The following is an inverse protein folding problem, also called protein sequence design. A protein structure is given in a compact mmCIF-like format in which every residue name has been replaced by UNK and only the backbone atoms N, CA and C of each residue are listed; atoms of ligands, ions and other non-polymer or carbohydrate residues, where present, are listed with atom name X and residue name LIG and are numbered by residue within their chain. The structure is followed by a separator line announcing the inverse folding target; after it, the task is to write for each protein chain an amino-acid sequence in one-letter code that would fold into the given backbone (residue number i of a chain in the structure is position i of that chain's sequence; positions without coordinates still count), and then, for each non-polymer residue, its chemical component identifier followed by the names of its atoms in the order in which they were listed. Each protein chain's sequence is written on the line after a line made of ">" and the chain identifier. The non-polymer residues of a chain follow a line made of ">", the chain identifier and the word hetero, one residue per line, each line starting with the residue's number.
data_IF_484004820399
#
_entry.id   IF_484004820399
#
_cell.length_a   1.000
_cell.length_b   1.000
_cell.length_c   1.000
_cell.angle_alpha   90.00
_cell.angle_beta   90.00
_cell.angle_gamma   90.00
#
_symmetry.space_group_name_H-M   'P 1'
#
loop_
_entity.id
_entity.type
_entity.pdbx_description
1 polymer ?
#
# COMPACT_ATOMS: atom_id res chain seq x y z
N UNK A 1 -6.83 -19.78 22.32
CA UNK A 1 -7.89 -19.38 22.51
C UNK A 1 -7.44 -18.11 21.21
N UNK A 2 -8.55 -18.13 20.67
CA UNK A 2 -8.43 -16.83 19.81
C UNK A 2 -8.83 -15.73 20.43
N UNK A 3 -8.10 -14.89 20.47
CA UNK A 3 -7.95 -13.51 21.26
C UNK A 3 -9.21 -12.69 20.23
N UNK A 4 -10.05 -12.07 20.87
CA UNK A 4 -11.33 -11.85 20.27
C UNK A 4 -10.86 -10.13 19.86
N UNK A 5 -10.77 -10.22 19.01
CA UNK A 5 -10.72 -8.67 18.38
C UNK A 5 -11.23 -7.55 18.67
N UNK A 6 -10.38 -7.04 19.01
CA UNK A 6 -10.56 -5.63 19.91
C UNK A 6 -11.80 -4.66 19.19
N UNK A 7 -13.08 -4.31 19.91
CA UNK A 7 -13.83 -3.68 18.65
C UNK A 7 -13.42 -1.98 18.52
N UNK A 8 -13.98 -2.01 17.38
CA UNK A 8 -13.12 -0.71 16.32
C UNK A 8 -13.83 0.93 16.98
N UNK A 9 -14.45 0.76 18.07
CA UNK A 9 -15.33 2.04 18.66
C UNK A 9 -14.95 2.09 20.46
N UNK A 10 -13.88 1.25 20.76
CA UNK A 10 -13.32 1.31 21.97
C UNK A 10 -11.69 2.09 22.06
N UNK A 11 -11.45 2.85 23.41
CA UNK A 11 -10.59 3.77 23.59
C UNK A 11 -9.04 2.76 22.97
N UNK A 12 -9.43 1.48 23.63
CA UNK A 12 -8.00 0.49 23.08
C UNK A 12 -8.02 0.40 21.54
N UNK A 13 -9.13 0.74 20.61
CA UNK A 13 -8.58 0.83 19.51
C UNK A 13 -8.23 2.14 18.60
N UNK A 14 -8.54 2.84 19.53
CA UNK A 14 -8.11 4.48 19.91
C UNK A 14 -6.14 4.65 19.78
N UNK A 15 -6.03 3.91 20.86
CA UNK A 15 -4.64 3.85 21.27
C UNK A 15 -4.23 2.89 20.49
N UNK A 16 -4.79 1.76 19.61
CA UNK A 16 -3.81 1.11 18.87
C UNK A 16 -3.42 1.47 17.24
N UNK A 17 -4.27 2.34 17.30
CA UNK A 17 -4.54 3.15 15.33
C UNK A 17 -3.75 4.52 15.73
N UNK A 18 -3.05 5.30 16.86
CA UNK A 18 -2.45 5.85 17.42
C UNK A 18 -0.70 5.25 17.25
N UNK A 19 -0.60 3.85 18.22
CA UNK A 19 0.48 3.17 17.78
C UNK A 19 0.86 2.97 16.61
N UNK A 20 -0.06 2.36 15.45
CA UNK A 20 0.50 2.08 14.35
C UNK A 20 0.26 3.34 13.79
N UNK A 21 0.12 4.47 13.67
CA UNK A 21 0.45 5.86 12.83
C UNK A 21 2.04 5.69 13.49
N UNK A 22 2.34 5.37 14.86
CA UNK A 22 3.63 5.46 14.85
C UNK A 22 4.59 4.79 14.21
N UNK A 23 4.60 3.74 13.96
CA UNK A 23 5.08 2.63 13.42
C UNK A 23 4.98 3.13 11.67
N UNK A 24 4.19 3.55 11.17
CA UNK A 24 3.84 3.97 10.35
C UNK A 24 3.46 3.03 8.96
N UNK A 25 4.56 1.86 8.46
CA UNK A 25 4.48 0.80 7.82
C UNK A 25 4.60 -0.70 8.39
N UNK A 26 4.73 -1.54 8.06
CA UNK A 26 5.04 -3.06 8.03
C UNK A 26 6.28 -3.34 7.19
N UNK A 27 7.59 -3.84 7.66
CA UNK A 27 8.70 -4.09 7.13
C UNK A 27 8.24 -5.49 6.30
N UNK A 28 8.45 -5.89 5.16
CA UNK A 28 8.35 -6.85 4.21
C UNK A 28 8.80 -8.23 4.49
N UNK A 29 8.20 -9.08 4.66
CA UNK A 29 8.42 -10.37 5.18
C UNK A 29 10.15 -10.68 4.44
N UNK A 30 11.56 -11.01 5.23
CA UNK A 30 12.15 -11.24 4.22
C UNK A 30 12.22 -11.86 3.46
N UNK A 31 11.74 -13.22 3.59
CA UNK A 31 11.75 -14.12 2.89
C UNK A 31 10.62 -14.24 1.74
N UNK A 32 10.09 -13.30 1.43
CA UNK A 32 9.13 -12.67 0.61
C UNK A 32 9.20 -12.46 -0.81
N UNK A 33 10.36 -11.78 -0.77
CA UNK A 33 11.41 -11.35 -2.04
C UNK A 33 10.71 -10.42 -2.67
N UNK A 34 10.37 -8.96 -1.66
CA UNK A 34 10.50 -7.55 -2.46
C UNK A 34 11.12 -7.06 -3.20
N UNK A 35 10.93 -6.88 -4.48
CA UNK A 35 11.94 -6.30 -4.62
C UNK A 35 11.98 -4.32 -4.82
N UNK A 36 13.89 -3.82 -4.47
CA UNK A 36 13.94 -3.09 -3.73
C UNK A 36 13.25 -1.34 -5.04
N UNK A 37 12.95 -2.03 -6.12
CA UNK A 37 11.77 -0.40 -6.66
C UNK A 37 10.73 -0.73 -6.10
N UNK A 38 10.04 -2.18 -6.15
CA UNK A 38 8.51 -2.16 -5.76
C UNK A 38 8.29 -1.89 -3.80
N UNK A 39 9.18 -1.08 -3.56
CA UNK A 39 9.29 -0.79 -2.21
C UNK A 39 7.94 0.31 -1.82
N UNK A 40 8.30 1.90 -2.86
CA UNK A 40 7.03 2.10 -2.95
C UNK A 40 5.30 2.09 -2.93
N UNK A 41 5.21 1.10 -4.03
CA UNK A 41 4.07 0.30 -3.97
C UNK A 41 3.65 -0.81 -2.84
N UNK A 42 4.67 -1.12 -2.11
CA UNK A 42 4.60 -1.68 -1.14
C UNK A 42 3.81 -0.82 -0.01
N UNK A 43 4.12 -0.10 0.22
CA UNK A 43 3.93 1.05 1.69
C UNK A 43 2.82 1.76 1.15
N UNK A 44 2.18 1.87 -0.34
CA UNK A 44 1.05 2.30 -1.03
C UNK A 44 -0.16 1.30 -0.33
N UNK A 45 0.10 -0.18 -0.60
CA UNK A 45 -0.34 -1.00 -0.48
C UNK A 45 -1.00 -1.58 1.28
N UNK A 46 0.61 -1.65 1.87
CA UNK A 46 0.09 -1.43 3.56
C UNK A 46 -0.79 -0.29 3.96
N UNK A 47 -0.47 1.17 3.34
CA UNK A 47 -1.36 1.92 3.90
C UNK A 47 -2.44 1.94 3.91
N UNK A 48 -3.10 0.84 2.76
CA UNK A 48 -4.70 1.72 2.35
C UNK A 48 -5.56 0.80 3.41
N UNK A 49 -5.37 0.34 4.00
CA UNK A 49 -6.50 -0.28 5.55
C UNK A 49 -4.96 -0.43 6.88
N UNK A 50 -6.14 -0.86 8.00
CA UNK A 50 -5.83 -0.24 9.01
C UNK A 50 -4.08 -1.50 9.29
N UNK A 51 -3.09 -1.33 10.11
CA UNK A 51 -2.01 -2.17 10.17
C UNK A 51 -2.46 -3.43 10.39
N UNK A 52 -3.01 -3.38 11.68
CA UNK A 52 -3.18 -4.52 12.51
C UNK A 52 -4.50 -5.43 11.69
N UNK A 53 -4.96 -5.02 10.56
CA UNK A 53 -5.59 -5.44 10.08
C UNK A 53 -5.14 -6.84 8.84
N UNK A 54 -3.66 -6.86 8.95
CA UNK A 54 -2.73 -6.84 8.13
C UNK A 54 -2.66 -8.86 8.79
N UNK A 55 -2.70 -9.84 7.77
CA UNK A 55 -1.95 -10.75 8.32
C UNK A 55 -1.17 -11.62 8.05
N UNK A 56 0.42 -12.33 8.19
CA UNK A 56 1.44 -12.83 7.68
C UNK A 56 0.82 -13.74 6.17
N UNK A 57 0.00 -14.04 5.87
CA UNK A 57 -0.44 -14.37 5.09
C UNK A 57 -0.95 -13.32 4.06
N UNK A 58 -1.03 -12.60 4.51
CA UNK A 58 -1.61 -11.56 3.64
C UNK A 58 -0.42 -10.19 2.97
N UNK A 59 0.54 -10.56 4.07
CA UNK A 59 1.90 -9.43 3.94
C UNK A 59 2.70 -10.68 2.56
N UNK A 60 2.86 -12.04 2.55
CA UNK A 60 3.29 -12.33 1.82
C UNK A 60 2.56 -12.10 0.13
N UNK A 61 1.40 -12.29 0.16
CA UNK A 61 0.81 -11.36 -0.67
C UNK A 61 0.56 -10.08 -1.59
N UNK A 62 1.06 -9.19 -0.61
CA UNK A 62 1.26 -7.60 -0.92
C UNK A 62 2.27 -7.82 -1.45
N UNK A 63 3.60 -8.55 -0.65
CA UNK A 63 4.84 -8.61 -1.88
C UNK A 63 4.85 -9.06 -3.08
N UNK A 64 4.15 -9.96 -3.41
CA UNK A 64 3.72 -10.55 -4.62
C UNK A 64 2.90 -9.36 -5.57
N UNK A 65 1.90 -8.68 -5.24
CA UNK A 65 1.20 -7.54 -5.58
C UNK A 65 2.27 -6.34 -6.38
N UNK A 66 2.90 -6.16 -5.10
CA UNK A 66 3.87 -4.68 -4.86
C UNK A 66 4.91 -5.04 -6.58
N UNK A 67 5.01 -6.71 -6.39
CA UNK A 67 6.11 -6.75 -7.71
C UNK A 67 5.78 -6.74 -8.56
N UNK A 68 4.25 -7.12 -8.90
CA UNK A 68 3.75 -7.32 -9.87
C UNK A 68 2.92 -5.52 -10.73
N UNK A 69 2.93 -5.10 -9.54
CA UNK A 69 2.74 -3.39 -10.12
C UNK A 69 3.95 -2.57 -10.46
N UNK A 70 4.79 -3.31 -10.26
CA UNK A 70 6.47 -2.58 -10.45
C UNK A 70 6.52 -3.15 -11.70
N UNK A 71 6.34 -4.27 -12.06
CA UNK A 71 6.20 -5.17 -13.44
C UNK A 71 5.34 -5.07 -14.21
N UNK A 72 4.55 -4.35 -14.25
CA UNK A 72 3.57 -3.71 -15.44
C UNK A 72 3.66 -2.19 -16.12
N UNK A 73 4.60 -1.80 -15.08
CA UNK A 73 5.30 -0.64 -15.42
C UNK A 73 6.54 -0.18 -16.06
N UNK A 74 7.14 -1.52 -15.73
CA UNK A 74 8.12 -1.80 -16.83
C UNK A 74 8.02 -2.45 -18.41
N UNK A 75 6.63 -2.92 -18.10
CA UNK A 75 6.48 -3.52 -19.47
C UNK A 75 5.74 -2.45 -20.01
N UNK A 76 4.68 -1.54 -19.66
CA UNK A 76 4.28 -0.50 -20.11
C UNK A 76 5.62 0.53 -20.71
N UNK A 77 6.63 0.41 -20.04
CA UNK A 77 7.95 1.43 -20.49
C UNK A 77 8.51 1.07 -22.45
N UNK A 78 8.50 -0.21 -21.95
CA UNK A 78 9.27 -1.26 -22.75
C UNK A 78 8.41 -1.40 -24.54
N UNK A 79 7.07 -1.35 -24.07
CA UNK A 79 6.41 -1.23 -24.89
C UNK A 79 5.92 0.56 -25.70
N UNK A 80 6.08 1.59 -24.78
CA UNK A 80 6.49 2.65 -25.28
C UNK A 80 7.48 2.40 -25.81
N UNK A 81 8.70 2.38 -25.83
CA UNK A 81 10.41 2.26 -26.55
C UNK A 81 9.97 1.86 -27.78
N UNK A 82 9.38 0.39 -28.15
CA UNK A 82 9.46 -0.79 -28.86
C UNK A 82 8.47 0.13 -30.20
N UNK A 83 7.25 0.65 -29.68
CA UNK A 83 6.42 1.64 -30.28
C UNK A 83 6.88 2.57 -31.27
N UNK A 84 7.92 3.14 -30.90
CA UNK A 84 8.93 4.37 -31.25
C UNK A 84 9.17 3.89 -32.09
N UNK A 85 10.01 2.71 -32.33
CA UNK A 85 10.97 2.54 -33.58
C UNK A 85 10.11 2.27 -34.74
N UNK A 86 10.77 2.47 -35.61
CA UNK A 86 10.26 2.79 -36.97
C UNK A 86 10.95 1.79 -38.23
N UNK A 87 10.39 1.49 -38.89
CA UNK A 87 11.21 0.86 -40.48
C UNK A 87 11.49 -0.56 -39.85
N UNK A 88 12.63 -1.43 -40.44
CA UNK A 88 13.03 -2.72 -40.51
C UNK A 88 13.18 -3.15 -39.51
N UNK A 89 13.72 -2.10 -38.35
CA UNK A 89 14.56 -2.33 -36.93
C UNK A 89 13.02 -2.39 -35.96
N UNK A 90 11.79 -2.62 -36.14
CA UNK A 90 10.43 -2.64 -35.79
C UNK A 90 10.19 -4.15 -35.61
N UNK A 91 9.82 -4.35 -33.71
CA UNK A 91 9.51 -6.15 -33.63
C UNK A 91 8.26 -5.92 -33.69
N UNK A 92 7.03 -5.99 -34.85
CA UNK A 92 5.20 -6.02 -34.38
C UNK A 92 5.50 -7.16 -33.47
N UNK A 93 6.22 -8.31 -33.37
CA UNK A 93 5.86 -9.61 -32.30
C UNK A 93 5.61 -9.19 -31.14
N UNK A 94 7.10 -9.22 -30.81
CA UNK A 94 7.48 -8.48 -29.57
C UNK A 94 6.01 -7.14 -28.78
N UNK A 95 5.77 -6.40 -29.64
CA UNK A 95 4.87 -5.01 -29.28
C UNK A 95 3.42 -5.83 -29.28
N UNK A 96 3.03 -7.18 -30.07
CA UNK A 96 1.55 -7.93 -30.07
C UNK A 96 1.75 -8.80 -28.48
N UNK A 97 3.07 -9.09 -28.34
CA UNK A 97 3.31 -9.99 -27.33
C UNK A 97 3.10 -8.67 -25.50
N UNK A 98 3.78 -7.85 -25.60
CA UNK A 98 3.86 -7.35 -24.79
C UNK A 98 2.70 -6.07 -25.02
N UNK A 99 1.64 -6.03 -25.34
CA UNK A 99 -0.05 -5.77 -25.67
C UNK A 99 -0.88 -6.71 -25.09
N UNK A 100 -0.82 -8.11 -25.23
CA UNK A 100 -1.22 -9.01 -24.93
C UNK A 100 -1.23 -9.26 -23.07
N UNK A 101 0.64 -9.16 -22.80
CA UNK A 101 0.81 -9.22 -21.45
C UNK A 101 0.31 -8.02 -20.20
N UNK A 102 0.50 -6.76 -20.72
CA UNK A 102 0.14 -5.74 -19.76
C UNK A 102 -1.66 -6.04 -19.25
N UNK A 103 -2.61 -6.46 -19.88
CA UNK A 103 -3.57 -6.43 -19.74
C UNK A 103 -4.17 -7.62 -18.65
N UNK A 104 -2.94 -8.72 -18.99
CA UNK A 104 -3.20 -10.13 -18.09
C UNK A 104 -3.09 -10.24 -16.78
N UNK A 105 -1.80 -8.86 -17.13
CA UNK A 105 -1.16 -8.48 -15.44
C UNK A 105 -1.87 -7.73 -14.59
N UNK A 106 -2.28 -7.00 -15.50
CA UNK A 106 -3.39 -5.80 -14.83
C UNK A 106 -4.72 -6.29 -14.49
N UNK A 107 -5.21 -7.68 -15.11
CA UNK A 107 -6.40 -8.41 -14.23
C UNK A 107 -6.30 -9.00 -13.00
N UNK A 108 -4.31 -9.56 -13.10
CA UNK A 108 -3.86 -10.46 -12.14
C UNK A 108 -3.81 -9.36 -10.72
N UNK A 109 -3.24 -8.03 -11.02
CA UNK A 109 -3.01 -6.93 -10.18
C UNK A 109 -4.58 -6.60 -9.52
N UNK A 110 -5.37 -6.48 -10.07
CA UNK A 110 -6.84 -6.01 -10.07
C UNK A 110 -7.57 -7.45 -8.89
N UNK A 111 -7.46 -8.58 -9.50
CA UNK A 111 -8.07 -9.69 -8.65
C UNK A 111 -6.94 -9.41 -7.24
N UNK A 112 -5.63 -9.30 -7.34
CA UNK A 112 -4.97 -9.69 -6.09
C UNK A 112 -5.40 -8.43 -4.82
N UNK A 113 -5.21 -7.33 -5.20
CA UNK A 113 -6.22 -6.21 -5.10
C UNK A 113 -7.73 -6.15 -4.27
N UNK A 114 -8.56 -7.02 -4.80
CA UNK A 114 -9.79 -7.44 -4.44
C UNK A 114 -9.34 -8.40 -3.29
N UNK A 115 -8.70 -9.24 -3.71
CA UNK A 115 -8.43 -10.55 -2.37
C UNK A 115 -8.17 -9.70 -1.30
N UNK A 116 -6.90 -9.16 -0.99
CA UNK A 116 -6.49 -8.27 0.22
C UNK A 116 -7.24 -7.38 0.67
N UNK A 117 -8.68 -7.13 0.46
CA UNK A 117 -9.70 -6.07 0.43
C UNK A 117 -9.27 -4.60 0.23
N UNK A 118 -7.97 -4.31 -0.14
CA UNK A 118 -7.64 -2.95 -0.94
C UNK A 118 -8.15 -2.07 -2.08
N UNK A 119 -9.01 -1.29 -1.42
CA UNK A 119 -10.21 -0.58 -2.31
C UNK A 119 -9.91 0.77 -2.93
N UNK A 120 -10.48 1.45 -3.51
CA UNK A 120 -10.30 2.67 -3.65
C UNK A 120 -11.71 3.42 -2.59
N UNK A 121 -11.43 4.64 -2.30
CA UNK A 121 -12.13 5.11 -1.00
C UNK A 121 -13.68 5.35 -1.29
N UNK A 122 -14.38 4.25 -2.26
CA UNK A 122 -15.58 4.44 -2.20
C UNK A 122 -15.88 3.14 -1.93
N UNK A 123 -16.34 3.20 -0.75
CA UNK A 123 -16.68 2.01 0.21
C UNK A 123 -17.51 0.85 0.05
N UNK A 124 -17.85 0.92 -1.13
CA UNK A 124 -18.91 -0.49 -0.91
C UNK A 124 -18.28 -1.35 -1.19
N UNK A 125 -18.90 -2.08 0.06
CA UNK A 125 -18.79 -3.72 0.31
C UNK A 125 -17.73 -3.81 1.71
N UNK A 126 -17.75 -2.72 2.04
CA UNK A 126 -16.80 -2.77 3.69
C UNK A 126 -17.65 -3.34 4.66
N UNK A 127 -17.20 -3.98 5.64
CA UNK A 127 -17.71 -3.96 6.96
C UNK A 127 -18.00 -2.91 7.73
N UNK A 128 -18.84 -2.27 8.73
CA UNK A 128 -18.97 -1.02 9.25
C UNK A 128 -17.70 -1.19 10.23
N UNK A 129 -17.30 -2.17 11.31
CA UNK A 129 -16.08 -2.04 11.73
C UNK A 129 -14.98 -2.33 10.58
N UNK A 130 -14.77 -2.43 9.75
CA UNK A 130 -13.64 -2.41 9.35
C UNK A 130 -13.34 -1.04 8.48
N UNK A 131 -14.79 -0.72 8.19
CA UNK A 131 -14.36 1.03 7.67
C UNK A 131 -14.00 2.22 9.33
N UNK A 132 -14.66 1.48 10.33
CA UNK A 132 -13.92 2.68 11.63
C UNK A 132 -12.66 2.39 11.78
N UNK A 133 -12.31 1.10 11.68
CA UNK A 133 -10.94 1.12 12.11
C UNK A 133 -10.23 1.98 11.15
N UNK A 134 -10.25 1.62 9.80
CA UNK A 134 -9.26 2.41 8.90
C UNK A 134 -9.87 4.31 8.76
N UNK A 135 -10.81 4.50 9.00
CA UNK A 135 -10.91 5.49 9.99
C UNK A 135 -10.18 6.11 10.47
N UNK A 136 -9.99 5.41 11.85
CA UNK A 136 -9.08 5.60 13.30
C UNK A 136 -7.78 5.77 12.73
N UNK A 137 -7.39 4.54 11.80
CA UNK A 137 -5.85 4.82 11.63
C UNK A 137 -5.39 5.68 10.37
N UNK A 138 -6.81 6.36 9.58
CA UNK A 138 -6.12 7.12 9.02
C UNK A 138 -6.14 8.72 9.54
N UNK A 139 -7.13 8.67 10.45
CA UNK A 139 -7.34 10.13 11.55
C UNK A 139 -5.92 9.98 12.45
N UNK A 140 -5.15 9.28 12.77
CA UNK A 140 -3.88 8.84 14.01
C UNK A 140 -2.74 9.35 12.71
N UNK A 141 -2.88 8.82 11.97
CA UNK A 141 -1.81 9.43 10.76
C UNK A 141 -1.87 10.94 10.22
N UNK A 142 -2.89 11.14 10.00
CA UNK A 142 -3.61 12.80 9.66
C UNK A 142 -2.89 13.65 10.85
N UNK A 143 -3.27 13.11 12.25
CA UNK A 143 -2.75 13.48 13.70
C UNK A 143 -1.44 13.92 13.45
N UNK A 144 -0.48 12.47 13.53
CA UNK A 144 0.66 12.98 13.36
C UNK A 144 1.29 13.65 12.43
N UNK A 145 1.11 13.84 11.14
CA UNK A 145 1.69 14.59 10.04
C UNK A 145 1.63 16.02 10.60
N UNK A 146 0.48 16.56 11.08
CA UNK A 146 -0.19 18.21 11.27
C UNK A 146 1.31 18.34 12.71
N UNK A 147 1.42 17.52 13.66
CA UNK A 147 2.55 17.51 14.58
C UNK A 147 3.72 17.51 14.46
N UNK A 148 4.25 16.36 13.11
CA UNK A 148 5.52 16.33 12.46
C UNK A 148 6.03 18.00 12.25
N UNK A 149 5.03 18.66 11.32
CA UNK A 149 4.94 20.11 11.04
C UNK A 149 5.63 20.68 12.14
N UNK A 150 5.39 20.70 13.75
CA UNK A 150 5.21 21.39 14.43
C UNK A 150 6.36 21.25 15.51
N UNK A 151 6.99 20.01 15.36
CA UNK A 151 8.15 19.60 16.39
C UNK A 151 8.94 20.55 16.25
N UNK A 152 9.85 21.37 15.26
CA UNK A 152 10.57 22.16 15.25
C UNK A 152 10.31 23.19 16.53
N UNK A 153 9.77 23.61 17.33
CA UNK A 153 9.60 24.28 18.03
C UNK A 153 8.69 23.97 19.51
N UNK A 154 9.49 22.63 19.59
CA UNK A 154 8.37 21.72 21.30
C UNK A 154 9.32 22.41 22.33
N UNK A 155 10.28 23.29 22.40
CA UNK A 155 11.35 23.54 23.42
C UNK A 155 11.03 24.98 23.66
N UNK A 156 10.33 25.17 24.69
CA UNK A 156 9.61 26.63 25.08
C UNK A 156 11.30 26.86 25.77
N UNK A 157 12.04 27.81 25.37
CA UNK A 157 13.58 28.00 25.78
C UNK A 157 12.87 29.31 27.05
N UNK A 158 13.32 28.54 28.51
CA UNK A 158 13.04 29.38 29.83
C UNK A 158 13.64 30.87 29.22
N UNK A 159 12.57 31.92 29.53
CA UNK A 159 12.93 33.48 29.98
C UNK A 159 13.26 33.37 30.59
N UNK A 160 14.81 33.24 31.27
CA UNK A 160 15.68 34.06 32.31
C UNK A 160 15.37 34.92 32.03
N UNK A 161 14.75 35.76 33.90
CA UNK A 161 14.57 37.21 33.45
C UNK A 161 16.18 37.59 34.44
#
# INVERSE_FOLDING_TARGET
>A
MADKRTRSDSSAAAIQAMNNAAVDTIDPPSHAGLEKKAEPFWHDNIRSKALDSWTPADLLAAVELANNQLYITVLRRDLRKEERVRGEGRNEALIKDLRKQIPELQRTILAQRRDLQIHSHATNGESRDQKKRNQNDRAARDTRAEHQDQDDNLIAFPKHG
#
